data_IF_865762330039
#
_entry.id   IF_865762330039
#
_cell.length_a   1.000
_cell.length_b   1.000
_cell.length_c   1.000
_cell.angle_alpha   90.00
_cell.angle_beta   90.00
_cell.angle_gamma   90.00
#
_symmetry.space_group_name_H-M   'P 1'
#
loop_
_entity.id
_entity.type
_entity.pdbx_description
1 polymer ?
#
# COMPACT_ATOMS: atom_id res chain seq x y z
N UNK A 1 53.17 -0.22 -17.18
CA UNK A 1 52.80 -0.08 -16.06
C UNK A 1 53.70 -0.51 -14.45
N UNK A 2 53.58 0.00 -13.39
CA UNK A 2 54.68 -0.18 -12.87
C UNK A 2 53.38 -0.14 -11.73
N UNK A 3 53.74 -1.08 -10.52
CA UNK A 3 53.01 -1.26 -9.16
C UNK A 3 52.27 0.02 -8.76
N UNK A 4 52.81 0.94 -8.81
CA UNK A 4 52.28 2.45 -8.17
C UNK A 4 51.11 2.62 -8.88
N UNK A 5 51.43 3.05 -10.22
CA UNK A 5 50.13 3.09 -11.55
C UNK A 5 48.91 2.32 -11.39
N UNK A 6 49.64 0.75 -11.17
CA UNK A 6 48.09 -0.06 -11.00
C UNK A 6 47.80 -0.07 -9.48
N UNK A 7 48.11 0.51 -8.43
CA UNK A 7 47.41 0.70 -7.83
C UNK A 7 46.67 1.99 -7.19
N UNK A 8 47.14 3.28 -8.16
CA UNK A 8 46.46 4.32 -8.07
C UNK A 8 45.14 4.22 -9.05
N UNK A 9 45.18 3.08 -10.12
CA UNK A 9 44.02 2.93 -10.81
C UNK A 9 43.16 1.80 -9.81
N UNK A 10 43.12 1.42 -9.21
CA UNK A 10 42.80 0.57 -8.09
C UNK A 10 41.65 1.33 -7.67
N UNK A 11 42.47 2.37 -7.12
CA UNK A 11 41.85 2.95 -5.99
C UNK A 11 41.18 4.04 -6.39
N UNK A 12 41.25 4.73 -8.25
CA UNK A 12 40.13 5.55 -8.74
C UNK A 12 39.30 5.06 -9.20
N UNK A 13 39.21 3.28 -9.52
CA UNK A 13 38.04 2.51 -9.55
C UNK A 13 36.90 2.68 -8.15
N UNK A 14 38.00 1.91 -7.12
CA UNK A 14 37.47 2.16 -5.90
C UNK A 14 36.25 3.13 -5.41
N UNK A 15 36.55 4.01 -5.76
CA UNK A 15 36.33 5.66 -5.24
C UNK A 15 35.02 5.99 -6.26
N UNK A 16 35.11 5.41 -7.63
CA UNK A 16 34.42 5.66 -8.62
C UNK A 16 33.45 5.01 -8.67
N UNK A 17 33.44 3.83 -8.26
CA UNK A 17 32.36 2.65 -7.98
C UNK A 17 31.49 2.72 -6.87
N UNK A 18 31.73 3.47 -5.88
CA UNK A 18 31.66 3.46 -4.33
C UNK A 18 30.74 5.35 -4.37
N UNK A 19 30.71 6.29 -5.62
CA UNK A 19 30.72 7.10 -5.89
C UNK A 19 29.07 6.88 -6.60
N UNK A 20 29.41 5.86 -8.03
CA UNK A 20 28.75 5.79 -8.64
C UNK A 20 27.37 4.65 -8.22
N UNK A 21 27.62 3.84 -6.98
CA UNK A 21 26.50 3.25 -6.41
C UNK A 21 26.04 3.42 -5.08
N UNK A 22 26.51 5.08 -4.64
CA UNK A 22 26.18 5.80 -3.58
C UNK A 22 24.63 5.46 -3.42
N UNK A 23 23.52 5.62 -4.30
CA UNK A 23 22.43 6.02 -4.10
C UNK A 23 21.50 5.19 -4.78
N UNK A 24 21.82 3.93 -5.32
CA UNK A 24 21.56 2.93 -5.59
C UNK A 24 20.72 1.72 -4.46
N UNK A 25 19.33 1.96 -4.80
CA UNK A 25 18.46 1.53 -4.08
C UNK A 25 19.13 -0.31 -4.15
N UNK A 26 18.95 -0.73 -3.05
CA UNK A 26 19.62 -2.62 -2.33
C UNK A 26 18.28 -3.18 -2.55
N UNK A 27 19.10 -4.80 -2.86
CA UNK A 27 17.66 -5.77 -2.39
C UNK A 27 16.77 -5.92 -1.26
N UNK A 28 17.22 -5.32 0.04
CA UNK A 28 16.92 -5.17 1.03
C UNK A 28 15.84 -3.48 1.10
N UNK A 29 16.03 -2.73 0.23
CA UNK A 29 15.07 -1.51 0.51
C UNK A 29 13.60 -2.11 -0.83
N UNK A 30 13.76 -3.11 -1.51
CA UNK A 30 13.21 -3.21 -2.29
C UNK A 30 12.36 -4.70 -1.39
N UNK A 31 13.07 -5.09 -0.59
CA UNK A 31 12.12 -6.24 0.37
C UNK A 31 11.19 -5.68 1.27
N UNK A 32 11.44 -4.24 1.90
CA UNK A 32 11.19 -3.67 2.37
C UNK A 32 9.78 -2.72 2.17
N UNK A 33 9.70 -2.35 0.84
CA UNK A 33 8.73 -1.90 0.09
C UNK A 33 8.10 -3.04 -0.23
N UNK A 34 8.22 -4.36 -0.48
CA UNK A 34 7.52 -5.75 -0.99
C UNK A 34 6.57 -6.08 0.30
N UNK A 35 6.92 -5.91 1.43
CA UNK A 35 6.40 -5.48 2.72
C UNK A 35 5.38 -4.67 3.15
N UNK A 36 5.68 -3.45 2.74
CA UNK A 36 4.79 -2.70 2.88
C UNK A 36 3.85 -2.59 2.38
N UNK A 37 3.94 -3.11 0.99
CA UNK A 37 2.61 -3.15 -0.53
C UNK A 37 1.94 -4.51 0.50
N UNK A 38 2.24 -5.58 0.95
CA UNK A 38 1.35 -6.45 1.58
C UNK A 38 0.79 -6.38 2.58
N UNK A 39 1.08 -5.52 3.60
CA UNK A 39 0.18 -4.52 4.64
C UNK A 39 -0.78 -3.79 4.49
N UNK A 40 -0.55 -2.87 3.04
CA UNK A 40 -1.75 -2.14 2.25
C UNK A 40 -2.78 -2.96 1.98
N UNK A 41 -2.41 -4.50 1.03
CA UNK A 41 -3.31 -5.52 0.62
C UNK A 41 -4.26 -5.76 1.68
N UNK A 42 -3.62 -5.99 2.64
CA UNK A 42 -4.46 -6.18 3.62
C UNK A 42 -5.44 -5.59 4.28
N UNK A 43 -5.00 -4.13 4.22
CA UNK A 43 -5.59 -3.39 4.87
C UNK A 43 -6.79 -2.98 3.94
N UNK A 44 -6.31 -2.91 2.27
CA UNK A 44 -8.13 -2.52 1.75
C UNK A 44 -8.38 -3.58 1.75
N UNK A 45 -8.12 -4.96 1.74
CA UNK A 45 -9.31 -5.97 1.84
C UNK A 45 -10.11 -6.58 2.94
N UNK A 46 -9.40 -5.69 4.39
CA UNK A 46 -10.48 -5.33 5.30
C UNK A 46 -10.98 -4.31 5.09
N UNK A 47 -11.29 -2.92 4.72
CA UNK A 47 -11.56 -1.77 4.51
C UNK A 47 -12.77 -2.17 2.90
N UNK A 48 -12.66 -3.09 2.10
CA UNK A 48 -13.94 -3.53 1.57
C UNK A 48 -14.72 -4.44 1.83
N UNK A 49 -14.16 -5.13 2.87
CA UNK A 49 -15.49 -5.98 3.40
C UNK A 49 -15.99 -5.28 4.52
N UNK A 50 -15.94 -4.09 5.45
CA UNK A 50 -16.79 -3.14 6.36
C UNK A 50 -17.96 -2.37 5.33
N UNK A 51 -16.99 -1.55 4.12
CA UNK A 51 -17.60 -1.31 2.98
C UNK A 51 -18.92 -1.83 2.58
N UNK A 52 -18.83 -3.18 2.61
CA UNK A 52 -19.97 -3.98 1.97
C UNK A 52 -20.70 -4.60 3.21
N UNK A 53 -20.12 -4.42 3.95
CA UNK A 53 -21.11 -4.76 5.65
C UNK A 53 -21.72 -3.55 6.28
N UNK A 54 -20.87 -2.31 5.97
CA UNK A 54 -22.11 -1.44 6.00
C UNK A 54 -22.97 -0.84 4.58
N UNK A 55 -23.11 -1.13 3.94
CA UNK A 55 -23.79 -0.84 2.80
C UNK A 55 -25.13 -1.70 2.33
N UNK A 56 -24.74 -3.07 3.18
CA UNK A 56 -25.97 -4.30 3.78
C UNK A 56 -26.66 -3.57 4.47
N UNK A 57 -25.90 -3.39 5.64
CA UNK A 57 -26.43 -2.84 6.66
C UNK A 57 -27.29 -1.50 6.43
N UNK A 58 -27.23 -0.39 5.93
CA UNK A 58 -28.08 0.55 5.29
C UNK A 58 -28.97 0.18 4.12
N UNK A 59 -28.80 -0.41 3.65
CA UNK A 59 -30.22 -0.88 2.52
C UNK A 59 -30.82 -1.37 3.38
N UNK A 60 -30.67 -2.14 4.35
CA UNK A 60 -31.53 -3.48 5.67
C UNK A 60 -32.45 -2.41 6.42
N UNK A 61 -31.46 -0.91 6.96
CA UNK A 61 -32.20 -0.34 7.65
C UNK A 61 -33.36 0.72 7.09
N UNK A 62 -32.74 1.29 5.41
CA UNK A 62 -34.11 1.79 4.32
C UNK A 62 -34.68 0.90 4.57
N UNK A 63 -34.83 -0.13 3.69
CA UNK A 63 -36.51 -1.36 3.51
C UNK A 63 -37.05 -1.59 5.00
N UNK A 64 -36.50 -1.29 6.23
CA UNK A 64 -36.96 -1.48 7.42
C UNK A 64 -37.94 0.12 7.16
N UNK A 65 -37.41 1.15 7.47
CA UNK A 65 -38.00 2.50 7.37
C UNK A 65 -38.92 2.80 6.48
N UNK A 66 -38.77 2.53 5.11
CA UNK A 66 -39.69 2.52 3.72
C UNK A 66 -41.13 1.53 4.06
N UNK A 67 -40.68 0.74 4.55
CA UNK A 67 -41.83 -0.28 5.31
C UNK A 67 -42.63 -0.04 6.64
N UNK A 68 -41.70 0.97 7.47
CA UNK A 68 -42.61 1.46 8.63
C UNK A 68 -43.49 2.78 7.82
N UNK A 69 -42.66 3.58 7.05
CA UNK A 69 -43.58 4.86 6.92
C UNK A 69 -44.76 4.23 5.96
N UNK A 70 -44.67 3.36 4.99
CA UNK A 70 -45.74 3.03 4.19
C UNK A 70 -47.13 2.26 5.11
N UNK A 71 -46.81 1.80 6.60
CA UNK A 71 -47.70 1.34 7.22
C UNK A 71 -48.06 2.55 8.32
N UNK A 72 -47.33 3.33 8.56
CA UNK A 72 -47.50 4.68 9.05
C UNK A 72 -48.80 5.83 8.43
N UNK A 73 -48.58 5.86 6.67
CA UNK A 73 -48.96 6.62 5.97
C UNK A 73 -50.60 5.68 6.01
N UNK A 74 -50.59 4.42 6.00
CA UNK A 74 -52.02 3.73 5.86
C UNK A 74 -52.93 3.96 6.93
N UNK A 75 -52.22 4.22 8.07
CA UNK A 75 -52.97 4.67 9.58
C UNK A 75 -53.66 5.73 9.62
N UNK A 76 -52.75 7.05 8.85
CA UNK A 76 -53.30 8.82 9.27
C UNK A 76 -53.96 8.73 7.95
N UNK A 77 -54.47 7.97 6.92
CA UNK A 77 -54.78 8.43 5.57
C UNK A 77 -56.12 7.55 5.16
#
# INVERSE_FOLDING_TARGET
MNDDQLNDLKQFIAVTVSQATADMATKSDIQLLKSDIKKLDVKIDDLDLKVDTISETLNDQHNQHEIRLTKLEQQTT
#
